data_IF_634544983459
#
_entry.id   IF_634544983459
#
_cell.length_a   1.000
_cell.length_b   1.000
_cell.length_c   1.000
_cell.angle_alpha   90.00
_cell.angle_beta   90.00
_cell.angle_gamma   90.00
#
_symmetry.space_group_name_H-M   'P 1'
#
loop_
_entity.id
_entity.type
_entity.pdbx_description
1 polymer ?
#
# COMPACT_ATOMS: atom_id res chain seq x y z
N UNK A 1 -8.40 -32.23 -38.10
CA UNK A 1 -7.81 -31.80 -36.94
C UNK A 1 -8.30 -29.88 -36.29
N UNK A 2 -8.60 -29.77 -35.32
CA UNK A 2 -9.34 -28.77 -34.88
C UNK A 2 -8.41 -28.07 -34.41
N UNK A 3 -7.93 -26.87 -34.57
CA UNK A 3 -7.17 -26.09 -34.30
C UNK A 3 -7.41 -25.53 -32.86
N UNK A 4 -6.49 -25.82 -31.50
CA UNK A 4 -6.76 -24.99 -30.50
C UNK A 4 -6.08 -23.94 -30.44
N UNK A 5 -7.05 -22.69 -30.03
CA UNK A 5 -6.16 -21.55 -29.70
C UNK A 5 -5.55 -21.26 -28.15
N UNK A 6 -4.37 -21.00 -28.85
CA UNK A 6 -3.19 -20.67 -27.75
C UNK A 6 -3.43 -19.72 -27.30
N UNK A 7 -4.27 -19.95 -25.97
CA UNK A 7 -4.01 -18.83 -25.09
C UNK A 7 -3.30 -17.47 -24.66
N UNK A 8 -3.29 -16.31 -25.38
CA UNK A 8 -1.95 -15.60 -24.91
C UNK A 8 -2.50 -15.07 -23.50
N UNK A 9 -0.93 -14.43 -22.89
CA UNK A 9 -0.72 -14.15 -21.19
C UNK A 9 -1.77 -13.60 -20.92
N UNK A 10 -2.49 -13.90 -19.58
CA UNK A 10 -3.64 -13.04 -18.94
C UNK A 10 -3.09 -12.06 -18.66
N UNK A 11 -3.90 -10.44 -19.52
CA UNK A 11 -3.90 -9.48 -18.83
C UNK A 11 -3.93 -9.37 -17.44
N UNK A 12 -2.85 -9.40 -16.32
CA UNK A 12 -3.52 -8.60 -14.67
C UNK A 12 -3.24 -7.45 -15.07
N UNK A 13 -4.53 -6.24 -14.98
CA UNK A 13 -4.55 -5.21 -14.57
C UNK A 13 -4.55 -5.30 -12.96
N UNK A 14 -4.03 -4.24 -12.81
CA UNK A 14 -3.47 -3.62 -11.38
C UNK A 14 -1.98 -3.91 -10.09
N UNK A 15 -1.08 -3.94 -10.98
CA UNK A 15 0.16 -3.85 -10.40
C UNK A 15 0.54 -2.30 -9.68
N UNK A 16 -0.09 -2.15 -8.79
CA UNK A 16 0.30 -1.26 -7.44
C UNK A 16 -0.14 -0.07 -7.51
N UNK A 17 -1.58 0.10 -6.85
CA UNK A 17 -1.32 1.84 -6.61
C UNK A 17 -2.95 2.08 -5.87
N UNK A 18 -2.66 3.21 -5.24
CA UNK A 18 -3.49 3.82 -4.35
C UNK A 18 -4.30 4.88 -5.54
N UNK A 19 -5.61 4.83 -5.95
CA UNK A 19 -6.54 6.06 -5.82
C UNK A 19 -6.55 7.07 -5.02
N UNK A 20 -6.26 8.25 -5.29
CA UNK A 20 -5.74 9.31 -4.65
C UNK A 20 -7.13 10.11 -5.50
N UNK A 21 -7.94 9.94 -5.47
CA UNK A 21 -9.51 10.81 -6.04
C UNK A 21 -9.41 12.09 -4.76
N UNK A 22 -9.42 13.13 -5.38
CA UNK A 22 -9.60 14.41 -4.73
C UNK A 22 -10.35 14.54 -3.42
N UNK A 23 -11.61 13.55 -3.89
CA UNK A 23 -12.91 13.84 -2.94
C UNK A 23 -12.34 13.25 -1.04
N UNK A 24 -11.27 12.30 -1.24
CA UNK A 24 -11.14 11.72 0.06
C UNK A 24 -10.15 12.34 1.09
N UNK A 25 -9.36 14.15 0.63
CA UNK A 25 -8.88 14.57 1.19
C UNK A 25 -9.87 15.06 2.35
N UNK A 26 -10.94 15.48 2.48
CA UNK A 26 -12.05 16.35 3.35
C UNK A 26 -12.82 15.16 3.96
N UNK A 27 -12.86 13.89 3.51
CA UNK A 27 -13.26 12.57 4.21
C UNK A 27 -12.34 12.41 5.22
N UNK A 28 -10.84 12.36 5.16
CA UNK A 28 -9.44 12.04 5.97
C UNK A 28 -9.86 13.64 7.17
N UNK A 29 -10.76 14.40 6.99
CA UNK A 29 -10.33 15.91 7.86
C UNK A 29 -11.43 16.07 8.66
N UNK A 30 -13.00 15.10 8.05
CA UNK A 30 -14.11 15.43 8.93
C UNK A 30 -14.10 13.85 9.90
N UNK A 31 -13.95 12.58 9.21
CA UNK A 31 -13.49 11.75 10.77
C UNK A 31 -12.91 12.13 11.51
N UNK A 32 -11.45 12.88 11.53
CA UNK A 32 -10.46 13.25 12.27
C UNK A 32 -11.55 14.39 13.50
N UNK A 33 -11.99 15.28 13.13
CA UNK A 33 -13.21 16.12 14.07
C UNK A 33 -14.13 15.04 14.51
N UNK A 34 -14.63 14.22 14.10
CA UNK A 34 -16.00 13.51 14.82
C UNK A 34 -15.41 12.65 15.84
N UNK A 35 -13.99 12.79 16.21
CA UNK A 35 -13.33 11.90 17.12
C UNK A 35 -13.02 12.53 18.39
N UNK A 36 -13.29 14.12 18.55
CA UNK A 36 -12.42 14.92 19.33
C UNK A 36 -13.49 15.87 19.69
N UNK A 37 -15.14 15.73 19.77
CA UNK A 37 -15.96 15.82 20.43
C UNK A 37 -16.17 15.18 21.79
N UNK A 38 -16.12 15.20 22.64
CA UNK A 38 -16.27 14.80 23.79
C UNK A 38 -17.82 15.50 24.44
N UNK A 39 -18.82 14.74 24.76
CA UNK A 39 -20.02 15.49 24.94
C UNK A 39 -19.52 16.02 26.79
N UNK A 40 -19.41 17.51 26.85
CA UNK A 40 -19.37 18.24 28.14
C UNK A 40 -20.90 17.96 28.70
N UNK A 41 -20.58 17.12 29.86
CA UNK A 41 -22.08 16.56 30.79
C UNK A 41 -22.81 17.90 30.83
N UNK A 42 -24.21 18.27 30.51
CA UNK A 42 -24.93 19.54 30.80
C UNK A 42 -25.79 18.88 32.00
N UNK A 43 -25.28 19.29 33.65
CA UNK A 43 -26.03 18.68 34.95
C UNK A 43 -27.57 20.03 34.68
N UNK A 44 -28.39 18.34 34.52
CA UNK A 44 -29.90 19.43 34.73
C UNK A 44 -30.06 19.48 36.05
N UNK A 45 -30.16 20.23 36.74
CA UNK A 45 -31.55 20.47 38.05
C UNK A 45 -32.97 20.20 37.61
N UNK A 46 -33.44 20.21 38.38
CA UNK A 46 -35.24 19.57 37.99
C UNK A 46 -35.72 21.30 38.51
N UNK A 47 -36.36 22.02 37.99
CA UNK A 47 -37.34 22.57 38.61
C UNK A 47 -38.41 22.80 39.00
N UNK A 48 -38.80 24.04 40.13
CA UNK A 48 -39.74 24.11 40.49
C UNK A 48 -40.44 25.29 40.53
N UNK A 49 -41.95 25.07 40.49
CA UNK A 49 -42.50 26.65 39.74
C UNK A 49 -43.48 27.26 41.06
N UNK A 50 -43.55 27.94 40.74
CA UNK A 50 -44.76 29.61 41.40
C UNK A 50 -44.72 30.70 40.67
N UNK A 51 -45.64 31.00 41.11
CA UNK A 51 -46.94 32.01 39.59
C UNK A 51 -46.69 33.45 40.30
N UNK A 52 -47.94 34.55 39.80
CA UNK A 52 -47.48 35.64 39.19
C UNK A 52 -47.41 36.85 40.42
N UNK A 53 -46.46 38.23 39.79
CA UNK A 53 -46.59 39.88 40.29
C UNK A 53 -46.80 40.91 38.84
N UNK A 54 -47.91 41.44 38.78
CA UNK A 54 -48.37 42.56 38.65
C UNK A 54 -46.62 43.62 38.00
N UNK A 55 -47.61 44.14 36.76
CA UNK A 55 -47.19 45.64 35.85
C UNK A 55 -46.48 46.75 36.20
N UNK A 56 -45.72 47.32 34.98
CA UNK A 56 -45.87 48.65 35.16
C UNK A 56 -45.04 48.82 33.68
N UNK A 57 -46.11 50.21 32.78
CA UNK A 57 -45.68 50.65 31.30
C UNK A 57 -45.19 52.33 31.75
N UNK A 58 -44.75 52.70 30.49
CA UNK A 58 -44.28 52.70 28.82
C UNK A 58 -42.71 53.12 28.70
N UNK A 59 -41.99 53.67 27.99
CA UNK A 59 -42.53 53.43 26.63
C UNK A 59 -41.14 54.36 25.14
N UNK A 60 -42.18 53.84 24.37
CA UNK A 60 -41.33 54.21 22.66
C UNK A 60 -39.91 54.56 22.08
N UNK A 61 -39.60 53.86 21.30
CA UNK A 61 -38.30 54.59 20.26
C UNK A 61 -38.46 53.89 19.11
N UNK A 62 -38.36 54.45 18.36
CA UNK A 62 -39.29 53.85 16.01
C UNK A 62 -38.47 52.41 15.61
N UNK A 63 -39.04 52.05 15.09
CA UNK A 63 -38.21 50.89 14.73
C UNK A 63 -37.80 51.28 13.31
N UNK A 64 -35.90 50.76 13.70
CA UNK A 64 -35.42 51.20 12.09
C UNK A 64 -34.89 50.21 11.02
N UNK A 65 -35.53 50.20 9.74
CA UNK A 65 -35.91 49.03 9.15
C UNK A 65 -34.35 49.20 8.65
N UNK A 66 -33.59 47.81 8.71
CA UNK A 66 -32.60 47.27 8.15
C UNK A 66 -33.03 46.31 7.51
N UNK A 67 -33.13 46.40 6.16
CA UNK A 67 -32.71 45.77 4.76
C UNK A 67 -31.83 44.67 5.03
N UNK A 68 -31.57 43.75 5.23
CA UNK A 68 -31.05 42.99 5.24
C UNK A 68 -31.73 42.01 3.93
N UNK A 69 -30.65 42.15 2.69
CA UNK A 69 -31.26 41.34 2.09
C UNK A 69 -30.51 39.66 2.21
N UNK A 70 -31.73 39.27 1.68
CA UNK A 70 -31.50 37.67 1.64
C UNK A 70 -31.11 37.12 0.51
N UNK A 71 -29.51 37.36 0.66
CA UNK A 71 -28.53 36.50 -0.50
C UNK A 71 -28.93 34.80 -0.12
N UNK A 72 -29.82 35.09 -1.48
CA UNK A 72 -30.48 33.45 -1.37
C UNK A 72 -29.18 32.60 -1.66
N UNK A 73 -28.97 31.85 -0.47
CA UNK A 73 -27.73 30.74 -0.41
C UNK A 73 -27.95 29.58 -1.58
N UNK A 74 -28.99 29.28 -2.37
CA UNK A 74 -29.26 28.04 -2.99
C UNK A 74 -28.74 28.63 -4.62
N UNK A 75 -28.40 30.02 -4.79
CA UNK A 75 -27.71 30.14 -5.90
C UNK A 75 -26.28 30.07 -6.21
N UNK A 76 -25.88 30.66 -4.80
CA UNK A 76 -24.00 31.22 -4.60
C UNK A 76 -23.19 29.69 -4.31
N UNK A 77 -24.05 28.38 -4.14
CA UNK A 77 -23.17 27.51 -3.68
C UNK A 77 -23.04 26.78 -4.98
N UNK A 78 -23.84 26.56 -5.95
CA UNK A 78 -23.55 26.05 -7.52
C UNK A 78 -22.63 26.44 -8.18
N UNK A 79 -22.64 28.23 -7.83
CA UNK A 79 -21.63 29.15 -9.02
C UNK A 79 -20.24 29.05 -8.42
N UNK A 80 -19.90 28.86 -6.70
CA UNK A 80 -18.44 28.74 -6.43
C UNK A 80 -18.39 27.37 -7.15
N UNK A 81 -19.01 26.24 -7.17
CA UNK A 81 -18.51 24.94 -7.41
C UNK A 81 -18.27 25.34 -8.86
N UNK A 82 -18.90 25.77 -9.88
CA UNK A 82 -18.74 25.70 -11.20
C UNK A 82 -17.16 26.70 -11.07
N UNK A 83 -16.99 27.58 -10.76
CA UNK A 83 -15.85 28.48 -10.36
C UNK A 83 -14.81 27.86 -10.04
N UNK A 84 -14.90 27.04 -9.42
CA UNK A 84 -13.87 25.76 -8.76
C UNK A 84 -12.93 24.86 -9.84
N UNK A 85 -14.67 24.22 -10.65
CA UNK A 85 -14.44 23.31 -11.36
C UNK A 85 -13.51 23.73 -12.67
N UNK A 86 -14.25 25.02 -13.20
CA UNK A 86 -13.27 25.91 -14.50
C UNK A 86 -11.92 26.30 -13.87
N UNK A 87 -11.79 26.69 -12.61
CA UNK A 87 -10.00 26.81 -12.51
C UNK A 87 -9.18 25.41 -12.35
N UNK A 88 -9.75 24.01 -11.75
CA UNK A 88 -9.45 22.97 -11.92
C UNK A 88 -8.94 22.60 -13.19
N UNK A 89 -9.94 22.70 -14.54
CA UNK A 89 -10.04 22.74 -15.98
C UNK A 89 -8.98 23.39 -16.44
N UNK A 90 -8.74 24.86 -16.02
CA UNK A 90 -7.65 25.86 -16.84
C UNK A 90 -6.31 25.26 -16.25
N UNK A 91 -6.39 24.23 -14.95
CA UNK A 91 -5.10 24.14 -14.22
C UNK A 91 -4.83 23.09 -14.68
N UNK A 92 -5.47 22.13 -15.19
CA UNK A 92 -4.98 20.48 -15.66
C UNK A 92 -4.64 21.05 -17.33
N UNK A 93 -5.56 21.76 -17.73
CA UNK A 93 -5.22 22.55 -19.33
C UNK A 93 -4.00 23.09 -19.34
N UNK A 94 -3.39 24.19 -18.42
CA UNK A 94 -2.33 24.62 -18.21
C UNK A 94 -0.94 23.94 -18.23
N UNK A 95 -1.21 22.64 -17.26
CA UNK A 95 -0.12 21.55 -17.27
C UNK A 95 -0.16 20.78 -18.44
N UNK A 96 -1.02 20.63 -18.80
CA UNK A 96 -1.05 19.79 -20.11
C UNK A 96 -0.30 20.52 -21.49
N UNK A 97 -0.62 21.92 -21.61
CA UNK A 97 0.19 22.88 -22.35
C UNK A 97 1.56 23.08 -22.01
N UNK A 98 1.74 22.84 -20.52
CA UNK A 98 3.22 23.69 -19.80
C UNK A 98 4.06 21.90 -20.48
N UNK A 99 3.54 20.30 -19.99
CA UNK A 99 4.45 19.42 -20.95
C UNK A 99 4.08 19.55 -22.36
N UNK A 100 3.16 19.69 -22.46
CA UNK A 100 3.53 19.39 -24.48
C UNK A 100 4.61 21.00 -24.65
N UNK A 101 4.72 21.74 -24.63
CA UNK A 101 5.42 23.03 -24.75
C UNK A 101 6.80 22.48 -24.00
N UNK A 102 7.14 21.39 -22.87
CA UNK A 102 8.06 21.15 -22.14
C UNK A 102 9.21 20.58 -23.13
N UNK A 103 8.36 19.85 -23.80
CA UNK A 103 8.45 18.62 -24.49
C UNK A 103 9.03 18.55 -25.77
N UNK A 104 8.53 20.07 -26.94
CA UNK A 104 8.77 20.66 -27.65
C UNK A 104 10.21 21.18 -27.44
N UNK A 105 10.25 22.00 -26.55
CA UNK A 105 12.09 22.33 -25.91
C UNK A 105 13.04 21.32 -25.72
N UNK A 106 12.28 19.99 -25.35
CA UNK A 106 13.70 19.02 -25.09
C UNK A 106 13.68 18.49 -26.60
N UNK A 107 12.63 18.08 -27.04
CA UNK A 107 13.10 17.82 -28.74
C UNK A 107 14.29 18.57 -29.49
N UNK A 108 14.40 19.87 -29.30
CA UNK A 108 14.37 21.00 -30.10
C UNK A 108 16.38 21.04 -29.08
N UNK A 109 16.17 20.66 -27.70
CA UNK A 109 17.69 20.38 -26.90
C UNK A 109 18.33 19.02 -27.34
N UNK A 110 17.47 18.20 -27.63
CA UNK A 110 18.26 16.86 -28.26
C UNK A 110 18.77 16.96 -29.87
N UNK A 111 18.07 17.75 -30.32
CA UNK A 111 18.73 18.23 -32.13
C UNK A 111 19.84 18.92 -31.80
N UNK A 112 19.83 20.13 -31.20
CA UNK A 112 20.83 20.75 -31.01
C UNK A 112 22.29 20.17 -30.47
N UNK A 113 22.22 18.60 -29.42
CA UNK A 113 23.23 18.30 -28.87
C UNK A 113 23.79 17.04 -29.64
N UNK A 114 22.98 16.34 -30.63
CA UNK A 114 23.58 15.38 -31.84
C UNK A 114 23.63 16.54 -32.81
N UNK A 115 23.71 17.32 -33.16
CA UNK A 115 24.30 17.77 -33.90
C UNK A 115 25.59 18.32 -33.84
N UNK A 116 25.80 18.67 -32.47
CA UNK A 116 27.49 18.84 -31.75
C UNK A 116 28.34 17.67 -31.65
N UNK A 117 28.21 16.29 -31.84
CA UNK A 117 28.79 15.33 -31.17
C UNK A 117 29.56 14.74 -32.31
N UNK A 118 29.08 15.03 -34.00
CA UNK A 118 29.88 14.89 -35.55
C UNK A 118 30.99 15.43 -35.90
N UNK A 119 31.87 15.30 -34.73
CA UNK A 119 33.21 16.18 -34.90
C UNK A 119 34.67 15.11 -34.05
N UNK A 120 35.15 14.23 -35.16
CA UNK A 120 36.11 13.60 -34.77
C UNK A 120 36.50 13.45 -32.98
N UNK A 121 36.69 11.89 -33.05
CA UNK A 121 37.92 11.30 -33.84
C UNK A 121 37.93 9.84 -33.49
N UNK A 122 38.73 8.68 -34.26
CA UNK A 122 39.30 7.85 -34.62
C UNK A 122 39.99 7.09 -33.11
N UNK A 123 39.69 5.85 -32.80
CA UNK A 123 41.01 4.62 -31.90
C UNK A 123 40.46 3.40 -31.40
N UNK A 124 40.93 2.42 -32.51
CA UNK A 124 40.89 1.35 -31.72
C UNK A 124 39.79 0.34 -30.96
N UNK A 125 40.02 -0.91 -31.41
CA UNK A 125 39.52 -1.96 -30.44
C UNK A 125 40.04 -2.31 -29.66
N UNK A 126 40.22 -2.22 -28.20
CA UNK A 126 40.53 -3.45 -27.34
C UNK A 126 39.77 -4.56 -26.65
N UNK A 127 40.03 -5.22 -26.60
CA UNK A 127 39.55 -6.85 -25.86
C UNK A 127 39.90 -7.22 -24.72
N UNK A 128 38.61 -6.65 -23.96
CA UNK A 128 38.69 -7.08 -22.53
C UNK A 128 38.07 -8.67 -22.75
N UNK A 129 38.83 -9.59 -21.64
CA UNK A 129 38.32 -11.09 -21.69
C UNK A 129 38.07 -11.19 -20.48
N UNK A 130 36.67 -12.27 -20.47
CA UNK A 130 35.91 -12.68 -19.50
C UNK A 130 36.68 -13.54 -18.82
N UNK A 131 36.80 -13.18 -17.23
CA UNK A 131 37.03 -14.23 -16.59
C UNK A 131 35.65 -14.53 -15.80
N UNK A 132 35.35 -15.73 -15.70
CA UNK A 132 33.98 -16.57 -15.42
C UNK A 132 34.14 -16.64 -13.80
N UNK A 133 34.00 -15.93 -12.45
CA UNK A 133 33.25 -16.69 -11.03
C UNK A 133 32.50 -16.12 -11.15
N UNK A 134 31.65 -16.85 -11.10
CA UNK A 134 30.28 -17.15 -10.23
C UNK A 134 28.88 -15.92 -10.35
N UNK A 135 28.67 -15.69 -11.44
CA UNK A 135 27.42 -14.40 -11.56
C UNK A 135 27.02 -14.17 -10.43
N UNK A 136 27.07 -13.70 -9.12
CA UNK A 136 26.16 -12.35 -8.43
C UNK A 136 25.41 -11.56 -9.27
N UNK A 137 24.15 -12.10 -9.77
CA UNK A 137 23.67 -10.85 -10.36
C UNK A 137 23.26 -9.80 -10.26
N UNK A 138 24.51 -8.42 -11.01
CA UNK A 138 24.62 -7.73 -10.51
C UNK A 138 23.62 -6.50 -10.81
N UNK A 139 22.50 -5.86 -10.24
CA UNK A 139 21.81 -4.85 -10.63
C UNK A 139 22.16 -3.77 -11.58
N UNK A 140 21.46 -3.98 -13.42
CA UNK A 140 21.92 -3.16 -14.23
C UNK A 140 21.31 -1.91 -14.10
N UNK A 141 22.74 -0.78 -14.01
CA UNK A 141 22.43 0.76 -14.83
C UNK A 141 21.77 0.76 -16.22
N UNK A 142 20.67 1.38 -16.49
CA UNK A 142 20.23 1.46 -18.00
C UNK A 142 20.49 3.25 -18.40
N UNK A 143 20.59 3.20 -19.48
CA UNK A 143 20.14 4.63 -20.00
C UNK A 143 18.92 4.72 -20.44
N UNK A 144 18.20 5.67 -20.74
CA UNK A 144 16.56 6.35 -20.93
C UNK A 144 16.04 5.50 -22.39
N UNK A 145 16.82 5.43 -23.33
CA UNK A 145 16.56 4.97 -24.48
C UNK A 145 16.39 3.00 -24.46
N UNK A 146 17.25 2.77 -23.42
CA UNK A 146 17.11 1.25 -23.18
C UNK A 146 15.82 1.15 -22.19
N UNK A 147 15.20 1.94 -21.35
CA UNK A 147 13.78 2.06 -20.34
C UNK A 147 12.97 2.04 -21.64
N UNK A 148 12.89 3.02 -22.96
CA UNK A 148 12.07 3.20 -23.59
C UNK A 148 11.94 1.72 -24.71
N UNK A 149 12.95 0.99 -24.86
CA UNK A 149 13.00 -0.08 -25.88
C UNK A 149 12.44 -1.71 -24.69
N UNK A 150 12.72 -1.48 -23.43
CA UNK A 150 12.36 -2.82 -22.94
C UNK A 150 10.73 -2.63 -22.29
N UNK A 151 10.55 -1.08 -22.37
CA UNK A 151 8.83 -0.77 -22.17
C UNK A 151 7.84 -0.76 -23.59
N UNK A 152 8.69 -1.36 -24.73
CA UNK A 152 8.30 -0.83 -25.51
C UNK A 152 7.28 0.41 -26.06
N UNK A 153 7.99 1.27 -25.83
CA UNK A 153 7.76 2.92 -25.73
C UNK A 153 6.60 3.16 -24.80
N UNK A 154 6.73 2.34 -23.41
CA UNK A 154 5.51 2.39 -22.56
C UNK A 154 3.99 2.00 -23.03
N UNK A 155 4.01 0.88 -24.03
CA UNK A 155 2.85 0.43 -24.57
C UNK A 155 1.71 0.18 -23.58
N UNK A 156 2.02 -0.76 -22.72
CA UNK A 156 1.33 -1.02 -21.84
C UNK A 156 1.64 -1.21 -20.28
N UNK A 157 0.15 -0.60 -19.87
CA UNK A 157 0.22 -0.38 -18.17
C UNK A 157 -0.20 -1.61 -17.71
N UNK A 158 0.91 -1.77 -16.85
CA UNK A 158 0.61 -3.01 -15.62
C UNK A 158 -0.30 -2.56 -14.30
N UNK A 159 -0.11 -1.20 -14.04
CA UNK A 159 -0.57 -0.30 -12.99
C UNK A 159 -0.12 0.77 -12.50
N UNK A 160 -1.11 1.82 -12.00
CA UNK A 160 -0.94 3.35 -12.32
C UNK A 160 -1.49 3.56 -10.90
N UNK A 161 -1.10 4.99 -10.77
CA UNK A 161 -1.79 6.18 -9.13
C UNK A 161 -0.73 6.99 -9.34
N UNK A 162 -0.82 7.40 -7.97
CA UNK A 162 -0.73 8.60 -7.78
C UNK A 162 0.41 9.63 -7.71
N UNK A 163 1.82 8.40 -7.75
CA UNK A 163 3.22 8.72 -7.91
C UNK A 163 4.17 8.04 -8.61
N UNK A 164 3.49 7.01 -9.43
CA UNK A 164 4.23 6.09 -10.37
C UNK A 164 2.89 5.36 -11.29
N UNK A 165 4.03 4.92 -12.76
CA UNK A 165 2.90 4.18 -13.30
C UNK A 165 3.64 3.09 -13.56
N UNK A 166 3.69 2.05 -13.52
CA UNK A 166 4.33 0.36 -14.22
C UNK A 166 3.44 0.06 -15.17
N UNK A 167 4.86 -0.57 -16.27
CA UNK A 167 4.71 -0.83 -17.68
C UNK A 167 5.32 -2.35 -17.49
N UNK A 168 4.73 -3.13 -18.43
CA UNK A 168 5.10 -4.39 -18.68
C UNK A 168 6.55 -4.05 -19.34
N UNK A 169 7.68 -4.84 -19.11
CA UNK A 169 9.02 -4.85 -19.30
C UNK A 169 9.51 -6.23 -20.00
N UNK A 170 10.22 -5.79 -21.75
CA UNK A 170 10.59 -7.29 -22.34
C UNK A 170 11.72 -7.37 -22.20
N UNK A 171 12.50 -7.99 -21.49
CA UNK A 171 13.91 -8.21 -21.05
C UNK A 171 14.56 -9.24 -22.32
N UNK A 172 16.04 -8.84 -22.61
CA UNK A 172 16.50 -9.85 -22.79
C UNK A 172 16.36 -11.67 -22.66
N UNK A 173 16.74 -12.50 -23.71
CA UNK A 173 15.89 -13.87 -23.37
C UNK A 173 14.64 -14.04 -23.28
N UNK A 174 13.58 -12.90 -23.64
CA UNK A 174 12.38 -13.21 -23.94
C UNK A 174 11.52 -12.87 -21.99
N UNK A 175 12.68 -12.93 -21.67
CA UNK A 175 11.94 -12.94 -19.55
C UNK A 175 10.91 -11.89 -19.82
N UNK A 176 9.82 -11.21 -19.04
CA UNK A 176 9.00 -9.98 -18.61
C UNK A 176 10.02 -9.80 -17.53
N UNK A 177 9.76 -8.04 -16.89
CA UNK A 177 10.00 -7.57 -16.31
C UNK A 177 9.10 -6.45 -16.03
N UNK A 178 8.85 -5.63 -14.38
CA UNK A 178 7.64 -4.71 -14.52
C UNK A 178 8.33 -3.42 -14.52
N UNK A 179 8.14 -2.74 -15.06
CA UNK A 179 9.28 -1.06 -15.02
C UNK A 179 8.29 0.01 -14.61
N UNK A 180 8.65 0.13 -13.35
CA UNK A 180 7.93 1.38 -12.29
C UNK A 180 8.84 2.94 -12.68
N UNK A 181 7.81 3.70 -13.79
CA UNK A 181 8.22 5.37 -13.36
C UNK A 181 7.46 6.22 -12.48
N UNK A 182 8.79 6.57 -12.11
CA UNK A 182 8.11 7.61 -11.21
C UNK A 182 7.75 9.36 -11.58
N UNK A 183 6.54 9.78 -11.48
CA UNK A 183 6.01 10.69 -11.79
C UNK A 183 7.17 12.42 -11.41
N UNK A 184 8.07 13.09 -12.19
CA UNK A 184 8.66 14.22 -12.38
C UNK A 184 8.82 14.95 -11.22
N UNK A 185 8.78 14.89 -10.00
CA UNK A 185 8.68 16.26 -8.75
C UNK A 185 10.26 16.16 -8.03
N UNK A 186 11.12 16.93 -7.28
CA UNK A 186 11.66 17.53 -6.27
C UNK A 186 11.52 16.73 -5.76
N UNK A 187 10.62 16.39 -4.73
CA UNK A 187 10.10 15.77 -3.69
C UNK A 187 9.84 14.30 -4.39
N UNK A 188 9.46 13.93 -5.52
CA UNK A 188 9.48 12.51 -6.03
C UNK A 188 10.64 11.70 -6.11
N UNK A 189 11.60 12.64 -6.54
CA UNK A 189 12.87 12.09 -7.07
C UNK A 189 13.96 12.04 -5.87
N UNK A 190 13.25 12.72 -4.68
CA UNK A 190 14.23 11.50 -3.14
C UNK A 190 13.56 10.69 -2.60
N UNK A 191 12.13 10.29 -2.86
CA UNK A 191 11.77 8.84 -2.51
C UNK A 191 12.20 7.92 -3.88
N UNK A 192 11.98 8.50 -5.08
CA UNK A 192 12.92 6.90 -5.73
C UNK A 192 14.20 6.77 -5.31
N UNK A 193 14.80 8.16 -4.72
CA UNK A 193 16.49 7.66 -4.68
C UNK A 193 17.00 6.97 -3.29
N UNK A 194 15.81 7.18 -2.42
CA UNK A 194 15.58 6.31 -1.34
C UNK A 194 14.83 5.18 -1.10
N UNK A 195 13.89 4.76 -2.19
CA UNK A 195 13.61 3.57 -3.04
C UNK A 195 14.45 2.75 -3.27
N UNK A 196 15.54 3.65 -4.33
CA UNK A 196 16.70 2.52 -4.75
C UNK A 196 17.63 2.08 -3.77
N UNK A 197 18.14 2.85 -3.31
CA UNK A 197 18.91 2.92 -2.18
C UNK A 197 19.29 1.59 -1.11
N UNK A 198 17.55 1.50 -0.70
CA UNK A 198 17.09 0.43 0.10
C UNK A 198 17.27 -0.88 -1.26
N UNK A 199 16.35 -0.74 -2.06
CA UNK A 199 16.27 -1.91 -3.09
C UNK A 199 17.54 -2.30 -3.65
N UNK A 200 18.85 -1.77 -3.74
CA UNK A 200 20.46 -2.18 -4.24
C UNK A 200 20.46 -3.07 -3.02
N UNK A 201 20.14 -2.91 -1.86
CA UNK A 201 20.69 -3.87 -0.88
C UNK A 201 19.47 -4.86 -0.34
N UNK A 202 18.29 -4.90 -0.64
CA UNK A 202 17.93 -5.85 -0.74
C UNK A 202 17.73 -7.29 -1.39
N UNK A 203 17.95 -8.65 -1.05
CA UNK A 203 18.09 -9.97 -1.49
C UNK A 203 17.58 -11.00 -0.45
N UNK A 204 16.23 -10.81 -1.14
CA UNK A 204 15.26 -12.49 -0.65
C UNK A 204 14.22 -12.62 -0.96
N UNK A 205 13.81 -14.07 -1.59
CA UNK A 205 13.00 -14.58 -2.14
C UNK A 205 11.83 -13.83 -2.09
N UNK A 206 10.98 -13.80 -0.97
CA UNK A 206 9.93 -13.19 -0.61
C UNK A 206 10.07 -11.69 -0.95
N UNK A 207 11.13 -11.24 -1.67
CA UNK A 207 11.08 -9.34 -1.68
C UNK A 207 10.59 -9.51 -3.71
N UNK A 208 10.45 -8.60 -4.12
CA UNK A 208 10.42 -8.50 -5.68
C UNK A 208 11.63 -7.73 -6.04
N UNK A 209 12.46 -8.90 -6.89
CA UNK A 209 13.82 -8.44 -7.03
C UNK A 209 14.36 -7.41 -8.20
N UNK A 210 14.88 -6.42 -7.54
CA UNK A 210 15.38 -5.16 -8.50
C UNK A 210 16.44 -5.63 -9.74
N UNK A 211 16.26 -6.01 -10.68
CA UNK A 211 17.02 -6.37 -11.99
C UNK A 211 17.67 -4.90 -12.74
N UNK A 212 17.59 -3.42 -12.38
CA UNK A 212 18.10 -2.85 -12.82
C UNK A 212 16.96 -1.20 -12.82
N UNK A 213 17.87 -0.33 -12.69
CA UNK A 213 17.83 1.61 -13.11
C UNK A 213 18.19 2.20 -13.92
N UNK A 214 17.12 3.52 -13.99
CA UNK A 214 17.65 4.49 -14.40
C UNK A 214 17.39 5.72 -13.41
N UNK A 215 18.72 6.58 -13.32
CA UNK A 215 18.44 7.72 -12.48
C UNK A 215 18.74 9.19 -13.25
N UNK A 216 18.66 9.33 -14.59
CA UNK A 216 18.96 10.30 -15.38
C UNK A 216 17.69 11.12 -15.97
N UNK A 217 17.98 12.72 -15.80
CA UNK A 217 17.46 13.33 -16.34
C UNK A 217 15.82 13.64 -15.32
N UNK A 218 16.18 13.99 -14.33
CA UNK A 218 15.07 14.13 -13.05
C UNK A 218 13.66 12.83 -13.72
N UNK A 219 14.41 11.92 -14.13
CA UNK A 219 12.78 10.84 -14.37
C UNK A 219 13.68 9.81 -14.00
N UNK A 220 13.14 9.08 -12.91
CA UNK A 220 13.40 8.10 -11.98
C UNK A 220 12.77 6.84 -12.69
N UNK A 221 13.49 5.87 -12.96
CA UNK A 221 12.70 4.07 -13.49
C UNK A 221 13.59 2.91 -12.56
N UNK A 222 12.84 2.18 -12.43
CA UNK A 222 12.89 0.91 -11.15
C UNK A 222 12.77 -0.38 -12.59
N UNK A 223 13.48 -1.08 -12.56
CA UNK A 223 12.99 -2.63 -13.55
C UNK A 223 12.96 -3.94 -12.49
N UNK A 224 12.23 -4.35 -12.29
CA UNK A 224 11.59 -5.62 -11.81
C UNK A 224 11.40 -6.91 -12.03
N UNK A 225 11.74 -7.76 -11.65
CA UNK A 225 11.04 -9.20 -12.02
C UNK A 225 9.48 -9.10 -12.22
N UNK A 226 8.97 -9.61 -12.90
CA UNK A 226 7.79 -10.00 -13.24
C UNK A 226 6.96 -10.80 -12.57
N UNK A 227 5.81 -10.72 -11.89
CA UNK A 227 5.50 -11.55 -10.76
C UNK A 227 4.04 -11.69 -11.43
N UNK A 228 3.57 -13.21 -11.90
CA UNK A 228 2.32 -13.39 -12.46
C UNK A 228 0.74 -13.62 -12.50
N UNK A 229 0.80 -14.01 -10.84
CA UNK A 229 -0.57 -13.79 -10.15
C UNK A 229 -1.03 -12.63 -9.53
N UNK A 230 -0.68 -11.16 -9.87
CA UNK A 230 -1.11 -10.14 -9.46
C UNK A 230 -1.12 -9.74 -7.75
N UNK A 231 -1.54 -9.29 -7.45
CA UNK A 231 -1.47 -9.06 -5.99
C UNK A 231 -2.52 -10.05 -4.88
N UNK A 232 -2.21 -10.25 -3.89
CA UNK A 232 -3.21 -10.41 -2.66
C UNK A 232 -4.69 -9.87 -2.35
N UNK A 233 -4.54 -8.49 -2.84
CA UNK A 233 -5.57 -7.99 -3.30
C UNK A 233 -6.85 -8.34 -3.86
N UNK A 234 -6.37 -8.87 -5.00
CA UNK A 234 -7.01 -9.35 -5.98
C UNK A 234 -7.22 -10.65 -5.80
N UNK A 235 -6.22 -11.64 -5.36
CA UNK A 235 -6.95 -12.98 -5.09
C UNK A 235 -7.84 -13.20 -3.78
N UNK A 236 -7.77 -12.26 -2.58
CA UNK A 236 -8.66 -12.88 -1.38
C UNK A 236 -10.24 -11.99 -1.59
N UNK A 237 -9.73 -10.28 -2.75
CA UNK A 237 -11.27 -9.47 -2.34
C UNK A 237 -11.75 -9.37 -3.73
N UNK A 238 -11.22 -9.93 -5.21
CA UNK A 238 -11.46 -9.46 -6.65
C UNK A 238 -11.23 -8.25 -7.05
N UNK A 239 -10.83 -7.87 -8.22
CA UNK A 239 -10.22 -6.69 -8.92
C UNK A 239 -11.28 -5.71 -8.92
N UNK A 240 -11.13 -4.03 -8.91
CA UNK A 240 -12.25 -3.12 -8.26
C UNK A 240 -12.67 -3.24 -9.90
N UNK A 241 -14.00 -3.43 -9.37
CA UNK A 241 -14.89 -2.85 -11.05
C UNK A 241 -15.28 -4.43 -11.69
N UNK A 242 -14.71 -5.42 -11.04
CA UNK A 242 -15.29 -6.64 -11.87
C UNK A 242 -16.46 -7.30 -10.89
N UNK A 243 -17.47 -7.51 -11.24
CA UNK A 243 -18.47 -7.95 -10.77
C UNK A 243 -18.25 -9.22 -10.20
N UNK A 244 -18.32 -8.89 -8.83
CA UNK A 244 -18.41 -10.66 -7.99
C UNK A 244 -19.17 -12.02 -8.56
N UNK A 245 -19.49 -11.81 -9.78
CA UNK A 245 -20.50 -13.01 -10.50
C UNK A 245 -19.56 -13.11 -11.57
N UNK A 246 -18.06 -12.92 -11.57
CA UNK A 246 -17.02 -13.31 -12.68
C UNK A 246 -15.99 -14.34 -11.98
N UNK A 247 -16.85 -15.34 -12.05
CA UNK A 247 -16.20 -16.71 -11.70
C UNK A 247 -15.00 -17.18 -12.14
N UNK A 248 -13.67 -17.09 -12.12
CA UNK A 248 -12.09 -16.94 -12.70
C UNK A 248 -11.48 -17.34 -12.00
N UNK A 249 -10.91 -16.66 -10.90
CA UNK A 249 -10.24 -16.51 -9.84
C UNK A 249 -10.24 -17.76 -8.50
N UNK A 250 -9.88 -18.77 -8.45
CA UNK A 250 -9.84 -19.96 -7.47
C UNK A 250 -9.51 -19.76 -5.74
N UNK A 251 -10.70 -19.50 -5.16
CA UNK A 251 -10.42 -19.49 -4.10
C UNK A 251 -8.99 -19.55 -3.24
N UNK A 252 -7.79 -18.77 -2.71
CA UNK A 252 -6.59 -19.21 -2.33
C UNK A 252 -7.31 -20.43 -0.85
N UNK A 253 -6.38 -21.66 -0.55
CA UNK A 253 -7.08 -22.57 -0.29
C UNK A 253 -6.04 -22.01 1.19
N UNK A 254 -6.56 -22.76 2.06
CA UNK A 254 -6.25 -21.87 3.87
C UNK A 254 -4.61 -22.52 3.72
N UNK A 255 -4.15 -23.85 3.32
CA UNK A 255 -2.66 -24.06 3.03
C UNK A 255 -1.45 -23.00 2.37
N UNK A 256 -2.18 -22.13 1.54
CA UNK A 256 -1.55 -21.33 0.28
C UNK A 256 -1.73 -20.02 1.17
N UNK A 257 -2.72 -19.74 2.24
CA UNK A 257 -2.64 -18.44 3.39
C UNK A 257 -2.09 -18.67 3.77
N UNK A 258 -1.37 -19.76 4.96
CA UNK A 258 -0.43 -19.76 5.85
C UNK A 258 0.78 -19.94 5.01
N UNK A 259 0.87 -20.43 4.12
CA UNK A 259 2.49 -20.18 3.13
C UNK A 259 2.37 -18.87 3.05
N UNK A 260 1.58 -17.56 2.29
CA UNK A 260 1.75 -16.39 2.14
C UNK A 260 1.90 -15.15 4.00
N UNK A 261 1.52 -16.15 4.86
CA UNK A 261 1.55 -15.65 5.95
C UNK A 261 3.15 -15.70 6.34
N UNK A 262 3.49 -17.18 6.06
CA UNK A 262 4.84 -17.75 6.88
C UNK A 262 5.82 -16.40 5.99
N UNK A 263 5.74 -16.98 4.79
CA UNK A 263 6.75 -16.02 3.73
C UNK A 263 6.94 -14.86 3.81
N UNK A 264 5.74 -13.90 4.13
CA UNK A 264 5.45 -12.22 4.62
C UNK A 264 6.23 -12.53 5.95
N UNK A 265 6.07 -12.59 6.73
CA UNK A 265 7.15 -12.55 7.82
C UNK A 265 8.51 -13.18 7.65
N UNK A 266 8.88 -13.71 6.96
CA UNK A 266 10.42 -14.11 6.77
C UNK A 266 11.18 -13.12 5.33
N UNK A 267 10.26 -12.32 4.76
CA UNK A 267 10.53 -10.90 4.41
C UNK A 267 10.99 -10.02 5.30
N UNK A 268 9.80 -9.71 6.31
CA UNK A 268 9.74 -8.41 7.62
C UNK A 268 11.05 -9.01 8.42
N UNK A 269 11.63 -10.42 9.09
CA UNK A 269 12.68 -11.04 9.73
C UNK A 269 13.85 -10.73 8.94
N UNK A 270 13.72 -10.50 7.53
CA UNK A 270 14.72 -10.25 6.86
C UNK A 270 15.05 -8.97 6.73
N UNK A 271 13.85 -7.92 6.60
CA UNK A 271 14.22 -6.44 6.88
C UNK A 271 14.51 -6.13 7.96
N UNK A 272 13.88 -6.17 9.14
CA UNK A 272 13.88 -6.29 10.13
C UNK A 272 15.53 -6.50 11.18
N UNK A 273 15.39 -7.54 11.01
CA UNK A 273 16.65 -8.04 11.89
C UNK A 273 17.74 -8.88 11.01
N UNK A 274 18.02 -9.05 9.56
CA UNK A 274 18.92 -9.70 9.39
C UNK A 274 19.95 -8.75 8.34
N UNK A 275 18.72 -7.52 7.64
CA UNK A 275 19.41 -6.53 6.47
C UNK A 275 20.11 -5.59 7.40
N UNK A 276 21.60 -5.54 6.99
CA UNK A 276 21.91 -4.48 8.15
C UNK A 276 21.61 -3.03 7.87
N UNK A 277 21.03 -2.61 6.92
CA UNK A 277 20.11 -0.98 6.79
C UNK A 277 18.77 -0.94 8.05
N UNK A 278 18.51 -2.24 8.50
CA UNK A 278 17.35 -2.41 9.53
C UNK A 278 16.01 -1.34 8.92
N UNK A 279 15.36 -1.92 7.77
CA UNK A 279 14.53 -1.68 7.17
C UNK A 279 12.66 -1.42 8.03
N UNK A 280 12.19 -0.60 7.82
CA UNK A 280 11.03 -0.03 7.90
C UNK A 280 10.17 -0.73 6.73
N UNK A 281 9.31 -0.59 6.27
CA UNK A 281 8.57 -1.00 4.92
C UNK A 281 7.50 -0.01 5.37
N UNK A 282 6.81 0.29 6.37
CA UNK A 282 5.22 1.20 5.99
C UNK A 282 4.51 1.34 5.81
N UNK A 283 4.34 0.34 4.75
CA UNK A 283 3.06 -0.03 3.75
C UNK A 283 2.64 -0.84 3.73
N UNK A 284 3.06 -2.57 4.48
CA UNK A 284 2.64 -3.62 4.36
C UNK A 284 0.84 -3.75 4.22
N UNK A 285 0.43 -3.74 3.28
CA UNK A 285 -0.65 -4.17 2.57
C UNK A 285 -1.16 -5.23 1.37
N UNK A 286 -2.25 -5.76 1.26
CA UNK A 286 -2.16 -6.86 0.20
C UNK A 286 -1.94 -6.17 -1.64
N UNK A 287 -2.06 -5.14 -1.76
CA UNK A 287 -1.74 -4.74 -2.72
C UNK A 287 -0.23 -4.52 -3.07
N UNK A 288 0.84 -4.24 -2.07
CA UNK A 288 1.89 -4.55 -2.01
C UNK A 288 2.56 -6.31 -1.72
N UNK A 289 1.76 -7.57 -2.03
CA UNK A 289 1.73 -7.80 -1.97
C UNK A 289 1.77 -9.00 -3.03
N UNK A 290 2.54 -9.38 -3.90
CA UNK A 290 2.62 -10.07 -5.15
C UNK A 290 2.69 -11.89 -4.77
N UNK A 291 2.37 -12.17 -6.09
CA UNK A 291 2.20 -13.88 -5.90
C UNK A 291 2.86 -14.57 -7.52
N UNK A 292 3.44 -15.37 -6.95
CA UNK A 292 4.61 -15.75 -7.95
C UNK A 292 3.43 -16.91 -8.93
N UNK A 293 4.19 -17.75 -9.88
CA UNK A 293 3.12 -18.96 -10.44
C UNK A 293 2.35 -19.97 -9.82
N UNK A 294 3.06 -19.87 -8.81
CA UNK A 294 3.00 -21.07 -7.48
C UNK A 294 2.52 -20.66 -6.02
N UNK A 295 1.85 -19.15 -6.07
CA UNK A 295 1.35 -18.67 -5.02
C UNK A 295 1.75 -18.02 -3.90
N UNK A 296 3.49 -18.41 -3.82
CA UNK A 296 4.52 -17.42 -3.31
C UNK A 296 4.50 -16.17 -3.14
N UNK A 297 4.25 -15.76 -1.92
CA UNK A 297 4.38 -13.96 -1.79
C UNK A 297 5.29 -13.65 -1.96
N UNK A 298 5.81 -12.23 -2.51
CA UNK A 298 6.81 -11.05 -2.78
C UNK A 298 6.59 -9.74 -2.28
N UNK A 299 7.30 -9.44 -1.04
CA UNK A 299 6.48 -8.22 -0.84
C UNK A 299 7.42 -6.71 -1.68
N UNK A 300 6.52 -5.91 -2.11
CA UNK A 300 7.40 -4.72 -2.79
C UNK A 300 6.89 -3.40 -2.41
N UNK A 301 6.68 -2.54 -3.21
CA UNK A 301 7.29 -1.03 -3.01
C UNK A 301 7.67 -0.40 -2.10
N UNK A 302 8.91 -0.27 -1.87
CA UNK A 302 9.46 0.25 -0.90
C UNK A 302 9.44 1.81 -0.90
N UNK A 303 8.90 2.59 -1.72
CA UNK A 303 8.72 4.21 -1.63
C UNK A 303 8.33 5.02 -0.16
N UNK A 304 7.91 4.10 0.89
CA UNK A 304 7.56 4.41 2.02
C UNK A 304 8.39 3.79 2.81
N UNK A 305 9.67 2.93 2.96
CA UNK A 305 10.02 2.56 3.46
C UNK A 305 11.89 3.67 4.28
N UNK A 306 11.78 2.75 5.21
CA UNK A 306 12.79 3.63 6.09
C UNK A 306 14.29 3.12 6.73
N UNK A 307 15.33 3.53 6.56
CA UNK A 307 16.52 2.98 7.07
C UNK A 307 16.95 3.51 8.71
N UNK A 308 17.35 2.28 9.60
CA UNK A 308 17.74 2.69 10.83
C UNK A 308 17.86 2.47 11.95
N UNK A 309 19.31 2.22 12.60
CA UNK A 309 19.54 1.35 13.44
C UNK A 309 18.41 1.42 14.95
N UNK A 310 17.88 2.98 14.82
CA UNK A 310 17.06 3.14 16.39
C UNK A 310 15.60 2.74 15.93
N UNK A 311 14.87 1.68 16.65
CA UNK A 311 12.97 1.43 16.40
C UNK A 311 12.34 2.80 17.12
N UNK A 312 12.80 3.89 16.15
CA UNK A 312 12.30 5.11 17.08
C UNK A 312 12.92 6.17 15.88
N UNK A 313 12.52 6.19 14.56
CA UNK A 313 12.57 7.22 13.73
C UNK A 313 12.52 8.08 13.67
N UNK A 314 12.78 8.53 14.66
CA UNK A 314 12.84 10.51 15.00
C UNK A 314 13.77 10.68 14.19
N UNK A 315 13.29 12.13 12.94
CA UNK A 315 14.16 13.26 12.40
C UNK A 315 14.19 14.13 13.10
N UNK A 316 15.31 14.83 13.61
CA UNK A 316 14.94 14.97 14.85
C UNK A 316 14.90 17.00 14.74
N UNK A 317 14.03 17.36 13.44
CA UNK A 317 13.76 18.63 13.14
C UNK A 317 12.66 18.90 12.40
N UNK A 318 11.87 17.70 12.07
CA UNK A 318 10.68 17.83 11.26
C UNK A 318 9.08 17.12 12.11
N UNK A 319 9.19 17.82 13.04
CA UNK A 319 7.77 16.97 13.87
C UNK A 319 6.48 18.31 13.34
N UNK A 320 6.56 18.87 12.28
CA UNK A 320 5.92 19.85 11.70
C UNK A 320 5.44 19.74 9.93
N UNK A 321 6.09 18.54 9.47
CA UNK A 321 6.32 18.53 8.09
C UNK A 321 6.71 16.91 7.35
N UNK A 322 6.14 16.51 8.47
CA UNK A 322 6.03 14.83 7.95
C UNK A 322 4.72 14.57 7.43
N UNK A 323 4.28 14.43 5.89
CA UNK A 323 2.71 13.96 6.10
C UNK A 323 2.33 12.72 6.61
N UNK A 324 1.66 12.31 7.46
CA UNK A 324 1.55 11.09 7.97
C UNK A 324 0.83 10.10 7.10
N UNK A 325 1.90 9.38 6.33
CA UNK A 325 1.07 8.22 4.98
C UNK A 325 1.27 6.80 5.41
N UNK A 326 0.21 6.42 5.02
CA UNK A 326 -0.19 4.83 5.47
C UNK A 326 -1.11 4.66 4.76
N UNK A 327 -1.61 3.24 4.79
CA UNK A 327 -2.95 2.88 4.19
C UNK A 327 -4.07 2.84 5.47
N UNK A 328 -5.27 2.66 4.95
CA UNK A 328 -6.55 2.70 5.83
C UNK A 328 -6.84 1.22 5.74
N UNK A 329 -7.22 1.13 7.39
CA UNK A 329 -6.94 -0.38 7.74
C UNK A 329 -6.10 -0.70 8.48
N UNK A 330 -4.77 -0.51 7.30
CA UNK A 330 -3.75 -1.12 8.23
C UNK A 330 -2.69 -0.50 8.65
N UNK A 331 -2.81 1.18 8.67
CA UNK A 331 -1.96 1.70 9.52
C UNK A 331 -1.87 1.68 11.36
N UNK A 332 -0.82 1.61 11.29
CA UNK A 332 -0.57 1.72 13.33
C UNK A 332 -1.20 2.60 13.53
N UNK A 333 -2.16 2.57 14.36
CA UNK A 333 -2.69 4.15 15.56
C UNK A 333 -1.50 4.31 16.27
N UNK A 334 -0.79 3.67 17.04
CA UNK A 334 0.33 3.98 17.44
C UNK A 334 1.00 4.99 16.37
N UNK A 335 1.54 4.54 15.52
CA UNK A 335 2.17 5.89 14.33
C UNK A 335 1.29 6.80 13.91
N UNK A 336 -0.14 6.68 13.99
CA UNK A 336 -0.92 7.78 13.45
C UNK A 336 -1.13 8.33 14.42
N UNK A 337 -0.83 7.94 15.91
CA UNK A 337 -0.73 9.19 17.35
C UNK A 337 0.14 9.64 17.37
N UNK A 338 1.80 8.96 17.08
CA UNK A 338 3.03 9.76 17.68
C UNK A 338 3.61 10.02 16.05
N UNK A 339 3.50 9.77 14.92
CA UNK A 339 4.20 10.28 13.86
C UNK A 339 5.58 8.71 13.67
N UNK A 340 5.90 8.51 15.15
CA UNK A 340 7.30 7.44 15.32
C UNK A 340 6.86 6.24 14.05
N UNK A 341 8.28 5.93 13.39
CA UNK A 341 7.89 5.27 12.73
C UNK A 341 8.84 3.90 13.42
N UNK A 342 9.11 2.88 13.15
CA UNK A 342 9.23 1.76 14.09
C UNK A 342 8.88 0.52 13.10
N UNK A 343 9.75 -1.17 13.23
CA UNK A 343 9.38 -2.20 13.25
C UNK A 343 8.27 -2.90 13.11
N UNK A 344 7.56 -2.10 14.50
CA UNK A 344 6.23 -2.80 15.36
C UNK A 344 5.25 -2.18 14.73
N UNK A 345 5.22 -1.38 13.76
CA UNK A 345 4.34 -0.76 12.57
C UNK A 345 4.16 -1.73 11.62
N UNK A 346 4.94 -2.18 10.94
CA UNK A 346 5.14 -3.20 10.26
C UNK A 346 4.50 -4.59 10.94
N UNK A 347 4.99 -5.18 11.92
CA UNK A 347 4.18 -6.04 12.73
C UNK A 347 3.12 -5.61 12.73
N UNK A 348 2.28 -4.28 13.39
CA UNK A 348 1.02 -4.43 13.49
C UNK A 348 -0.01 -4.55 12.35
N UNK A 349 0.78 -3.85 11.10
CA UNK A 349 0.04 -3.91 10.00
C UNK A 349 0.24 -5.64 9.11
N UNK A 350 1.00 -6.42 9.28
CA UNK A 350 1.06 -7.63 9.34
C UNK A 350 -0.04 -8.54 10.11
N UNK A 351 -0.56 -8.36 11.41
CA UNK A 351 -1.29 -8.79 12.52
C UNK A 351 -2.89 -8.20 11.98
N UNK A 352 -2.91 -7.65 10.76
CA UNK A 352 -4.18 -6.73 9.78
C UNK A 352 -4.41 -8.28 8.92
N UNK A 353 -3.07 -8.16 8.17
CA UNK A 353 -2.90 -9.45 6.73
C UNK A 353 -3.23 -10.78 7.14
N UNK A 354 -2.78 -11.15 8.36
CA UNK A 354 -3.51 -11.95 9.45
C UNK A 354 -4.64 -12.36 9.47
N UNK A 355 -5.64 -11.50 9.96
CA UNK A 355 -7.29 -11.15 9.59
C UNK A 355 -7.45 -11.55 8.64
N UNK A 356 -6.91 -11.09 7.76
CA UNK A 356 -7.82 -11.25 6.26
C UNK A 356 -7.79 -12.65 5.43
N UNK A 357 -6.46 -12.74 5.51
CA UNK A 357 -5.84 -14.34 5.38
C UNK A 357 -6.85 -15.25 5.97
N UNK A 358 -7.27 -15.00 7.52
CA UNK A 358 -8.29 -16.10 8.26
C UNK A 358 -9.61 -15.64 8.10
N UNK A 359 -10.24 -14.66 7.68
CA UNK A 359 -11.60 -14.11 7.66
C UNK A 359 -12.25 -13.55 6.19
N UNK A 360 -11.43 -13.70 5.27
CA UNK A 360 -11.46 -13.39 3.96
C UNK A 360 -12.28 -11.75 3.82
N UNK A 361 -12.07 -11.07 4.58
CA UNK A 361 -12.91 -9.45 4.88
C UNK A 361 -11.72 -8.61 4.50
N UNK A 362 -11.92 -7.72 3.85
CA UNK A 362 -11.04 -6.71 4.01
C UNK A 362 -10.84 -5.67 4.89
N UNK A 363 -9.67 -5.24 5.15
CA UNK A 363 -9.58 -4.60 6.53
C UNK A 363 -10.48 -3.35 6.55
N UNK A 364 -10.71 -2.52 5.38
CA UNK A 364 -11.57 -1.45 5.25
C UNK A 364 -12.36 -2.03 4.32
N UNK A 365 -13.41 -1.51 4.45
CA UNK A 365 -14.60 -1.48 3.14
C UNK A 365 -15.71 -0.65 3.33
N UNK A 366 -16.28 0.39 2.05
CA UNK A 366 -16.81 1.32 2.54
C UNK A 366 -18.19 0.96 2.64
N UNK A 367 -18.43 -0.09 1.57
CA UNK A 367 -20.24 -0.82 1.50
C UNK A 367 -20.18 -1.30 3.02
N UNK A 368 -19.54 -1.40 3.57
CA UNK A 368 -19.87 -1.88 5.12
C UNK A 368 -20.49 -0.90 5.94
N UNK A 369 -21.77 -1.22 6.65
CA UNK A 369 -22.54 -0.38 7.30
C UNK A 369 -21.51 0.45 8.09
N UNK A 370 -21.53 1.51 8.29
CA UNK A 370 -20.71 2.28 8.61
C UNK A 370 -19.04 2.24 8.95
N UNK A 371 -19.06 2.13 7.62
CA UNK A 371 -17.53 1.68 6.78
C UNK A 371 -16.22 1.62 8.22
N UNK A 372 -16.59 0.65 9.13
CA UNK A 372 -16.07 -0.38 10.26
C UNK A 372 -14.98 -0.75 9.95
N UNK A 373 -13.55 -0.96 10.03
CA UNK A 373 -12.35 -0.95 9.77
C UNK A 373 -12.16 -2.56 10.76
N UNK A 374 -11.62 -3.61 9.81
CA UNK A 374 -11.54 -4.94 10.48
C UNK A 374 -11.40 -5.22 11.59
N UNK A 375 -9.93 -4.46 12.16
CA UNK A 375 -9.61 -4.55 13.59
C UNK A 375 -10.77 -3.89 14.91
N UNK A 376 -11.60 -3.03 14.31
CA UNK A 376 -12.78 -2.99 15.28
C UNK A 376 -13.68 -3.79 15.29
N UNK A 377 -14.00 -4.55 14.36
CA UNK A 377 -15.09 -6.09 14.26
C UNK A 377 -14.43 -6.89 15.71
N UNK A 378 -13.05 -7.38 14.78
CA UNK A 378 -12.17 -8.61 15.46
C UNK A 378 -11.62 -8.31 16.58
N UNK A 379 -11.78 -7.13 17.04
CA UNK A 379 -10.84 -6.54 18.55
C UNK A 379 -12.09 -7.05 19.88
N UNK A 380 -13.01 -7.24 19.61
CA UNK A 380 -13.94 -7.47 20.94
C UNK A 380 -14.05 -9.53 20.93
N UNK A 381 -13.91 -9.76 19.28
CA UNK A 381 -14.08 -11.07 19.17
C UNK A 381 -13.12 -11.89 19.60
N UNK A 382 -11.52 -11.45 19.37
CA UNK A 382 -9.87 -11.83 20.13
C UNK A 382 -10.00 -11.79 21.34
N UNK A 383 -10.70 -10.90 21.99
CA UNK A 383 -11.19 -10.93 23.71
C UNK A 383 -11.54 -11.79 24.00
N UNK A 384 -12.74 -12.26 23.52
CA UNK A 384 -14.06 -12.75 23.88
C UNK A 384 -12.93 -14.34 23.76
N UNK A 385 -12.56 -14.72 22.75
CA UNK A 385 -11.69 -16.02 22.47
C UNK A 385 -10.63 -16.50 23.55
N UNK A 386 -9.71 -15.69 23.53
CA UNK A 386 -8.83 -15.80 24.46
C UNK A 386 -9.27 -16.05 26.19
N UNK A 387 -10.49 -15.16 26.19
CA UNK A 387 -11.03 -15.74 27.49
C UNK A 387 -11.86 -16.54 27.99
N UNK A 388 -12.06 -17.06 26.75
CA UNK A 388 -13.21 -18.45 26.54
C UNK A 388 -12.25 -19.78 26.73
N UNK A 389 -12.99 -20.79 27.65
CA UNK A 389 -12.88 -22.29 27.49
C UNK A 389 -12.37 -22.94 26.38
N UNK A 390 -11.83 -23.96 26.26
CA UNK A 390 -11.04 -24.78 24.88
C UNK A 390 -12.42 -24.87 24.22
N UNK A 391 -13.28 -25.53 24.58
CA UNK A 391 -14.48 -26.14 23.70
C UNK A 391 -15.25 -25.09 23.29
N UNK A 392 -15.83 -23.93 24.14
CA UNK A 392 -16.45 -23.03 23.57
C UNK A 392 -15.78 -22.28 22.54
N UNK A 393 -14.15 -22.39 22.78
CA UNK A 393 -13.30 -21.62 21.58
C UNK A 393 -13.28 -21.83 20.25
N UNK A 394 -13.40 -23.31 20.28
CA UNK A 394 -12.76 -24.06 18.94
C UNK A 394 -14.18 -23.93 17.63
N UNK A 395 -15.67 -23.46 18.52
CA UNK A 395 -16.69 -23.49 17.68
C UNK A 395 -16.55 -22.13 17.20
N UNK A 396 -16.48 -20.90 18.25
CA UNK A 396 -16.10 -19.54 17.77
C UNK A 396 -15.02 -19.20 16.68
N UNK A 397 -13.94 -20.07 16.77
CA UNK A 397 -12.78 -20.19 15.58
C UNK A 397 -13.27 -19.81 14.60
N UNK A 398 -14.00 -21.12 13.84
CA UNK A 398 -14.67 -21.81 12.91
C UNK A 398 -15.42 -20.42 12.40
N UNK A 399 -16.27 -20.06 13.02
CA UNK A 399 -17.40 -19.49 12.82
C UNK A 399 -16.59 -18.10 12.13
N UNK A 400 -15.23 -17.79 12.47
CA UNK A 400 -14.43 -16.86 12.20
C UNK A 400 -13.86 -17.04 11.04
N UNK A 401 -13.87 -18.03 10.69
CA UNK A 401 -12.93 -18.33 9.13
C UNK A 401 -13.98 -18.22 7.66
N UNK A 402 -13.40 -17.76 6.65
CA UNK A 402 -13.44 -17.26 5.13
C UNK A 402 -15.07 -18.01 4.95
N UNK A 403 -16.46 -18.35 5.02
CA UNK A 403 -16.54 -18.97 4.16
C UNK A 403 -16.29 -19.87 3.05
N UNK A 404 -15.80 -19.20 2.17
CA UNK A 404 -15.07 -19.85 0.73
C UNK A 404 -14.45 -20.60 1.32
N UNK A 405 -13.66 -20.87 2.30
CA UNK A 405 -12.82 -21.99 2.46
C UNK A 405 -13.75 -23.52 2.79
N UNK A 406 -14.53 -23.40 3.02
CA UNK A 406 -15.69 -24.38 3.45
C UNK A 406 -14.92 -25.16 4.58
N UNK A 407 -14.27 -26.35 4.75
CA UNK A 407 -14.02 -27.44 6.14
C UNK A 407 -11.66 -27.60 5.87
N UNK A 408 -12.07 -27.04 4.70
CA UNK A 408 -10.89 -26.93 4.68
C UNK A 408 -9.49 -26.35 4.90
N UNK A 409 -9.30 -26.51 6.55
CA UNK A 409 -8.98 -25.63 7.57
C UNK A 409 -8.71 -26.37 9.00
N UNK A 410 -7.53 -26.39 9.60
CA UNK A 410 -7.45 -27.37 10.91
C UNK A 410 -7.41 -25.57 12.29
N UNK A 411 -8.90 -26.05 12.74
CA UNK A 411 -9.07 -25.21 14.22
C UNK A 411 -7.83 -24.39 15.03
N UNK A 412 -6.98 -25.46 15.05
CA UNK A 412 -5.77 -25.06 15.88
C UNK A 412 -5.05 -24.18 14.90
N UNK A 413 -4.87 -24.12 13.81
CA UNK A 413 -4.03 -23.49 12.77
C UNK A 413 -4.72 -22.03 12.92
N UNK A 414 -6.21 -22.08 12.80
CA UNK A 414 -6.87 -20.64 12.90
C UNK A 414 -6.78 -20.43 14.16
N UNK A 415 -7.08 -20.58 15.69
CA UNK A 415 -6.46 -20.07 16.71
C UNK A 415 -5.22 -19.88 17.07
N UNK A 416 -3.92 -20.36 16.75
CA UNK A 416 -2.74 -19.85 16.48
C UNK A 416 -2.82 -18.86 15.77
N UNK A 417 -3.32 -18.79 14.91
CA UNK A 417 -2.81 -17.79 13.83
C UNK A 417 -3.95 -15.97 14.52
N UNK A 418 -5.04 -16.64 14.90
CA UNK A 418 -5.97 -15.11 15.33
C UNK A 418 -5.50 -14.65 16.62
N UNK A 419 -4.91 -15.86 17.03
CA UNK A 419 -3.94 -15.37 18.87
C UNK A 419 -2.49 -14.51 18.61
N UNK A 420 -2.22 -15.28 17.33
CA UNK A 420 -0.63 -14.10 17.07
C UNK A 420 -1.43 -12.81 16.50
N UNK A 421 -2.18 -12.90 15.75
CA UNK A 421 -2.61 -11.47 14.96
C UNK A 421 -2.63 -10.57 16.09
N UNK A 422 -3.71 -11.07 17.03
CA UNK A 422 -4.10 -10.44 18.88
C UNK A 422 -2.57 -9.73 19.70
N UNK A 423 -1.71 -10.45 19.31
CA UNK A 423 -0.43 -10.15 19.78
C UNK A 423 0.28 -9.20 18.94
N UNK A 424 -0.27 -9.02 17.43
CA UNK A 424 0.75 -7.99 16.47
C UNK A 424 -0.53 -6.96 16.35
N UNK A 425 -1.48 -6.93 17.14
CA UNK A 425 -2.31 -5.77 17.11
C UNK A 425 -2.63 -5.33 18.44
N UNK A 426 -1.71 -5.42 19.27
CA UNK A 426 -1.62 -4.80 20.65
C UNK A 426 -1.46 -3.25 20.66
N UNK A 427 -2.25 -2.75 21.32
CA UNK A 427 -2.10 -1.47 21.83
C UNK A 427 -0.92 -0.70 22.12
N UNK A 428 0.09 -1.29 22.71
CA UNK A 428 1.41 -0.87 23.42
C UNK A 428 2.75 -1.51 22.04
N UNK A 429 2.64 -0.56 21.24
CA UNK A 429 4.50 -1.42 20.25
C UNK A 429 5.35 -2.01 21.16
N UNK A 430 5.66 -1.87 22.21
CA UNK A 430 6.66 -2.84 22.78
C UNK A 430 6.00 -4.42 23.25
N UNK A 431 5.06 -4.26 23.58
CA UNK A 431 4.41 -5.92 23.53
C UNK A 431 3.94 -6.56 22.61
N UNK A 432 3.98 -6.03 21.07
CA UNK A 432 3.96 -7.02 20.13
C UNK A 432 5.21 -7.52 20.12
N UNK A 433 5.26 -9.00 19.24
CA UNK A 433 6.49 -9.64 19.01
C UNK A 433 7.11 -8.60 17.85
N UNK A 434 8.51 -9.14 17.88
CA UNK A 434 9.14 -9.24 16.45
C UNK A 434 8.94 -10.39 15.56
N UNK A 435 9.57 -10.04 14.17
CA UNK A 435 9.30 -10.54 13.36
C UNK A 435 9.76 -11.89 13.38
N UNK A 436 11.23 -11.56 14.24
CA UNK A 436 11.77 -13.53 14.22
C UNK A 436 10.83 -14.62 15.08
N UNK A 437 10.38 -13.68 16.58
CA UNK A 437 9.59 -14.54 17.72
C UNK A 437 8.05 -15.22 16.49
N UNK A 438 7.54 -14.12 15.59
CA UNK A 438 6.31 -14.71 15.05
C UNK A 438 6.44 -15.81 14.07
N UNK A 439 7.45 -15.40 13.04
CA UNK A 439 8.09 -16.65 12.52
C UNK A 439 7.97 -18.35 12.83
N UNK A 440 8.72 -17.81 14.79
CA UNK A 440 9.28 -19.23 15.55
C UNK A 440 8.03 -19.97 15.72
N UNK A 441 6.64 -18.65 15.91
CA UNK A 441 5.37 -18.97 16.63
C UNK A 441 4.61 -19.50 15.43
N UNK A 442 5.10 -19.11 14.19
CA UNK A 442 3.89 -20.16 12.68
C UNK A 442 4.72 -21.34 12.53
N UNK A 443 6.09 -21.44 12.60
CA UNK A 443 6.86 -22.80 12.79
C UNK A 443 6.54 -23.97 13.60
N UNK A 444 5.99 -23.39 14.78
CA UNK A 444 5.93 -24.47 16.04
C UNK A 444 4.26 -24.77 16.24
N UNK A 445 3.30 -23.31 15.38
CA UNK A 445 2.27 -23.98 15.58
C UNK A 445 1.45 -24.57 14.28
N UNK A 446 1.81 -24.57 13.25
CA UNK A 446 0.98 -24.81 11.52
C UNK A 446 1.99 -25.63 11.30
N UNK A 447 1.29 -27.32 11.58
CA UNK A 447 1.51 -28.20 10.63
C UNK A 447 1.71 -28.54 9.28
N UNK A 448 0.71 -27.41 8.61
CA UNK A 448 0.57 -27.20 7.28
C UNK A 448 1.86 -26.85 6.71
N UNK A 449 2.44 -25.38 7.07
CA UNK A 449 3.87 -24.90 6.83
C UNK A 449 5.00 -26.27 6.83
N UNK A 450 5.34 -26.88 7.45
CA UNK A 450 5.94 -28.29 7.62
C UNK A 450 6.88 -28.59 6.37
N UNK A 451 5.63 -28.93 5.88
CA UNK A 451 6.43 -29.30 4.50
C UNK A 451 7.09 -28.44 3.30
N UNK A 452 6.43 -27.13 3.55
CA UNK A 452 6.86 -25.69 2.70
C UNK A 452 8.67 -25.31 2.78
N UNK A 453 9.35 -25.89 3.90
CA UNK A 453 10.76 -26.18 4.52
C UNK A 453 11.76 -27.12 4.13
N UNK A 454 10.58 -28.57 4.19
CA UNK A 454 11.04 -29.48 3.20
C UNK A 454 11.91 -29.56 1.87
N UNK A 455 10.77 -28.88 0.71
CA UNK A 455 10.73 -28.84 -0.73
C UNK A 455 11.89 -27.87 -1.26
N UNK A 456 12.42 -27.34 -0.41
CA UNK A 456 13.48 -26.06 -0.66
C UNK A 456 14.99 -26.85 -0.25
N UNK A 457 14.80 -27.46 0.87
CA UNK A 457 16.35 -28.39 0.25
C UNK A 457 16.43 -29.70 -0.36
N UNK A 458 15.21 -29.78 -0.66
CA UNK A 458 15.54 -30.78 -1.78
C UNK A 458 15.95 -30.51 -3.57
N UNK A 459 15.30 -29.55 -3.33
CA UNK A 459 15.98 -28.43 -4.04
C UNK A 459 17.32 -27.83 -4.56
N UNK A 460 18.28 -28.02 -3.11
CA UNK A 460 19.43 -27.02 -3.12
C UNK A 460 20.85 -27.99 -3.29
N UNK A 461 20.24 -29.33 -3.69
CA UNK A 461 20.64 -30.28 -3.65
C UNK A 461 21.28 -30.92 -4.85
#
# INVERSE_FOLDING_TARGET
MRLVPTRGPIVCRFWWCWPITSNNFLLYLLCYFSQLTFPAAALQQPATAATPGAALHPPTTFPLKHHHSLFDHRFSIPLTASLLLLLLLAAIMGCFLGLKLRRRRLNKKGDAVVAASNGSNDLGPEKEKDFDHGAQACVRKYNWSEIEKLSMNFSQIVGSGGFSTVYLGHLPGSSLGAIKIHCPSDYLNRVFKQELDILLQLQHDNIVKLLGYCDVQDEGALVFEYVSNGTLQDKLHGAEGEAKNSSSSPVISWRNRMAIACQLVQALEYLHEKCPLQIVHGDIKPSNILLDEHLNCKLCDFGFAKMGFSSTIMTPNNRRKQVMVGSLGYTDPHYLRTGIASKKNDVYSYGVIILELVTGMEAFCEEREQGQLLTSIMGPILKDMIASDNECRAMKVAEMVDPNLGEDFEVKEVEAMLSLAALCLGQSPSLRPSATQILQTIRESIGSISFVSAQKKDLSN
#
